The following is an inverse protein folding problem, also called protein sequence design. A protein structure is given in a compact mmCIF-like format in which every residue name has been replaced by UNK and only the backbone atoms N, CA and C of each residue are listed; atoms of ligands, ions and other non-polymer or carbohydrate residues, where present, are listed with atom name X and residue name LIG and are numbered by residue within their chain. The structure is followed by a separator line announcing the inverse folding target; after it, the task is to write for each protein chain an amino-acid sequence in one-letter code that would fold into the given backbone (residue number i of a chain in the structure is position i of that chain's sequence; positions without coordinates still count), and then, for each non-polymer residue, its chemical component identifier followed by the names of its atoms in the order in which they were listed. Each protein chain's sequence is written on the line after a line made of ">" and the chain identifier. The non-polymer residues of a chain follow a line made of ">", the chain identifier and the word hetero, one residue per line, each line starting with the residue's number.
data_IF_182374330518
#
_entry.id   IF_182374330518
#
_cell.length_a   1.000
_cell.length_b   1.000
_cell.length_c   1.000
_cell.angle_alpha   90.00
_cell.angle_beta   90.00
_cell.angle_gamma   90.00
#
_symmetry.space_group_name_H-M   'P 1'
#
loop_
_entity.id
_entity.type
_entity.pdbx_description
1 polymer ?
#
# COMPACT_ATOMS: atom_id res chain seq x y z
N UNK A 1 32.40 42.26 25.97
CA UNK A 1 33.40 41.57 26.63
C UNK A 1 31.81 40.73 27.70
N UNK A 2 31.23 40.06 27.09
CA UNK A 2 30.91 38.45 28.09
C UNK A 2 30.79 37.30 27.31
N UNK A 3 31.62 36.63 27.54
CA UNK A 3 32.65 35.47 27.04
C UNK A 3 31.86 34.32 27.94
N UNK A 4 31.02 33.40 27.42
CA UNK A 4 30.54 32.17 27.93
C UNK A 4 30.29 31.62 26.33
N UNK A 5 31.19 30.92 26.17
CA UNK A 5 31.13 29.36 25.57
C UNK A 5 30.17 29.63 24.05
N UNK A 6 31.18 30.09 23.03
CA UNK A 6 30.44 30.11 21.86
C UNK A 6 30.29 28.97 20.98
N UNK A 7 29.65 27.85 21.54
CA UNK A 7 28.86 26.75 20.39
C UNK A 7 27.82 27.46 19.58
N UNK A 8 28.23 27.77 18.66
CA UNK A 8 26.96 28.03 17.40
C UNK A 8 26.31 26.41 17.34
N UNK A 9 25.18 26.47 18.02
CA UNK A 9 24.43 25.15 17.48
C UNK A 9 24.72 25.07 15.97
N UNK A 10 24.97 24.17 15.16
CA UNK A 10 24.26 24.41 13.65
C UNK A 10 22.41 24.89 13.89
N UNK A 11 21.58 25.72 13.31
CA UNK A 11 20.51 25.72 12.81
C UNK A 11 20.13 24.37 12.45
N UNK A 12 20.28 23.53 12.98
CA UNK A 12 19.50 21.89 12.67
C UNK A 12 18.53 22.63 11.24
N UNK A 13 18.64 22.41 10.13
CA UNK A 13 17.94 21.92 9.08
C UNK A 13 16.74 21.50 9.23
N UNK A 14 15.74 22.03 9.44
CA UNK A 14 14.62 20.99 9.85
C UNK A 14 13.84 21.17 7.68
N UNK A 15 13.48 19.72 7.31
CA UNK A 15 12.62 19.47 6.24
C UNK A 15 11.27 18.93 6.67
N UNK A 16 10.28 19.73 6.27
CA UNK A 16 8.89 18.74 6.40
C UNK A 16 8.58 17.64 5.35
N UNK A 17 8.04 16.53 5.60
CA UNK A 17 7.59 15.51 4.71
C UNK A 17 6.42 15.72 4.52
N UNK A 18 5.61 16.20 3.78
CA UNK A 18 4.14 16.04 3.29
C UNK A 18 3.66 14.78 1.76
N UNK A 19 3.40 13.70 2.65
CA UNK A 19 3.05 12.53 1.98
C UNK A 19 2.04 12.19 1.90
N UNK A 20 1.01 12.64 0.23
CA UNK A 20 -0.06 12.01 -0.54
C UNK A 20 -0.63 10.90 -0.43
N UNK A 21 -1.12 9.78 0.32
CA UNK A 21 -1.35 8.58 -0.41
C UNK A 21 -2.82 8.42 -1.27
N UNK A 22 -3.25 8.54 -2.21
CA UNK A 22 -4.10 7.98 -2.88
C UNK A 22 -4.51 7.13 -3.24
N UNK A 23 -5.41 5.95 -2.46
CA UNK A 23 -6.30 4.86 -2.61
C UNK A 23 -7.65 5.19 -3.40
N UNK A 24 -7.48 4.75 -4.47
CA UNK A 24 -8.69 4.63 -5.59
C UNK A 24 -9.32 3.51 -4.98
N UNK A 25 -10.83 3.50 -5.93
CA UNK A 25 -11.79 2.83 -5.59
C UNK A 25 -12.25 1.59 -6.18
N UNK A 26 -12.74 0.26 -6.21
CA UNK A 26 -12.66 -0.46 -6.73
C UNK A 26 -13.25 -0.73 -8.18
N UNK A 27 -12.49 -1.61 -8.83
CA UNK A 27 -12.82 -1.17 -10.34
C UNK A 27 -11.88 -0.03 -11.25
N UNK A 28 -11.34 1.22 -10.14
CA UNK A 28 -10.81 2.31 -11.04
C UNK A 28 -8.99 1.80 -11.18
N UNK A 29 -8.42 2.47 -12.11
CA UNK A 29 -7.13 2.46 -12.66
C UNK A 29 -7.08 3.58 -13.28
N UNK A 30 -6.18 4.36 -13.12
CA UNK A 30 -5.59 5.81 -13.29
C UNK A 30 -5.40 5.38 -14.68
N UNK A 31 -4.07 4.45 -15.09
CA UNK A 31 -3.59 4.65 -16.16
C UNK A 31 -4.66 4.31 -17.17
N UNK A 32 -5.45 3.28 -16.77
CA UNK A 32 -6.65 2.82 -17.59
C UNK A 32 -7.21 3.80 -17.94
N UNK A 33 -8.19 4.68 -17.16
CA UNK A 33 -9.46 5.49 -16.91
C UNK A 33 -8.93 6.55 -17.71
N UNK A 34 -7.70 7.05 -17.36
CA UNK A 34 -7.35 8.45 -18.48
C UNK A 34 -7.02 7.88 -19.77
N UNK A 35 -6.82 6.88 -20.00
CA UNK A 35 -5.79 6.36 -21.31
C UNK A 35 -7.57 6.00 -22.51
N UNK A 36 -8.64 5.39 -22.16
CA UNK A 36 -9.63 5.11 -22.38
C UNK A 36 -10.43 6.02 -23.25
N UNK A 37 -11.38 6.05 -24.32
CA UNK A 37 -11.90 6.87 -25.08
C UNK A 37 -13.67 6.90 -24.88
N UNK A 38 -14.26 7.78 -24.41
CA UNK A 38 -14.23 8.70 -23.49
C UNK A 38 -13.54 8.64 -22.39
N UNK A 39 -12.35 9.26 -21.98
CA UNK A 39 -11.33 9.24 -20.38
C UNK A 39 -12.42 9.62 -19.46
N UNK A 40 -12.04 8.66 -18.12
CA UNK A 40 -13.05 8.56 -17.33
C UNK A 40 -12.44 8.47 -16.07
N UNK A 41 -11.53 9.03 -15.50
CA UNK A 41 -11.03 9.18 -14.60
C UNK A 41 -11.22 9.41 -13.19
N UNK A 42 -11.36 8.55 -11.99
CA UNK A 42 -11.95 8.59 -10.89
C UNK A 42 -11.70 10.25 -9.93
N UNK A 43 -11.96 10.95 -9.12
CA UNK A 43 -11.95 11.95 -8.68
C UNK A 43 -10.56 11.83 -7.66
N UNK A 44 -10.43 10.29 -6.86
CA UNK A 44 -9.21 9.79 -7.11
C UNK A 44 -7.74 10.34 -7.44
N UNK A 45 -7.61 9.57 -8.94
CA UNK A 45 -6.94 10.27 -10.02
C UNK A 45 -6.57 11.44 -10.62
N UNK A 46 -8.00 12.35 -10.31
CA UNK A 46 -8.05 13.57 -10.95
C UNK A 46 -6.90 13.93 -9.31
N UNK A 47 -7.59 13.76 -8.18
CA UNK A 47 -6.77 14.55 -7.02
C UNK A 47 -5.40 14.43 -7.08
N UNK A 48 -5.13 13.44 -7.29
CA UNK A 48 -3.34 12.81 -7.80
C UNK A 48 -2.71 13.61 -8.83
N UNK A 49 -3.72 14.03 -9.71
CA UNK A 49 -2.44 14.88 -10.83
C UNK A 49 -2.89 16.42 -10.18
N UNK A 50 -3.41 16.04 -9.58
CA UNK A 50 -3.45 18.13 -8.99
C UNK A 50 -2.32 17.92 -8.39
N UNK A 51 -2.00 17.53 -7.58
CA UNK A 51 -0.50 17.27 -6.57
C UNK A 51 0.49 17.44 -7.56
N UNK A 52 0.98 17.52 -8.80
CA UNK A 52 1.48 17.35 -9.81
C UNK A 52 3.10 16.42 -9.51
N UNK A 53 2.49 15.09 -9.42
CA UNK A 53 3.43 13.77 -8.50
C UNK A 53 4.74 13.75 -9.52
N UNK A 54 4.77 14.27 -10.92
CA UNK A 54 6.15 14.17 -11.37
C UNK A 54 6.73 15.74 -11.43
N UNK A 55 6.27 16.29 -10.50
CA UNK A 55 7.52 17.87 -10.23
C UNK A 55 8.38 17.36 -9.41
N UNK A 56 9.71 17.17 -9.91
CA UNK A 56 10.77 16.86 -9.20
C UNK A 56 11.48 17.95 -8.49
N UNK A 57 11.23 19.18 -8.38
CA UNK A 57 11.63 20.22 -7.94
C UNK A 57 10.80 19.84 -6.47
N UNK A 58 9.54 20.05 -6.29
CA UNK A 58 8.45 19.91 -5.54
C UNK A 58 9.03 18.47 -4.62
N UNK A 59 9.08 17.31 -5.10
CA UNK A 59 10.04 16.09 -4.68
C UNK A 59 10.86 16.14 -3.42
N UNK A 60 11.98 17.00 -4.46
CA UNK A 60 13.18 17.20 -3.58
C UNK A 60 12.94 18.19 -2.15
N UNK A 61 11.85 19.25 -2.15
CA UNK A 61 11.25 19.90 -1.33
C UNK A 61 10.40 19.19 -0.19
N UNK A 62 10.17 17.65 -0.15
CA UNK A 62 9.61 17.04 0.38
C UNK A 62 8.37 16.68 -0.14
N UNK A 63 7.40 17.21 -0.91
CA UNK A 63 6.42 17.04 -1.33
C UNK A 63 6.36 15.15 -1.93
N UNK A 64 5.67 14.31 -2.05
CA UNK A 64 5.70 12.87 -2.07
C UNK A 64 4.13 12.91 -2.07
N UNK A 65 3.39 12.20 -3.92
CA UNK A 65 2.10 12.03 -4.24
C UNK A 65 2.23 10.43 -4.55
N UNK A 66 1.76 9.64 -3.92
CA UNK A 66 1.31 7.86 -4.25
C UNK A 66 0.11 7.87 -4.81
N UNK A 67 -0.15 7.14 -6.08
CA UNK A 67 -1.57 6.69 -6.86
C UNK A 67 -1.47 4.73 -6.18
N UNK A 68 -2.48 4.45 -5.81
CA UNK A 68 -2.68 3.48 -5.16
C UNK A 68 -4.09 2.63 -5.90
N UNK A 69 -4.20 1.89 -6.77
CA UNK A 69 -4.97 1.43 -7.96
C UNK A 69 -6.11 0.67 -7.14
N UNK A 70 -7.39 0.75 -7.81
CA UNK A 70 -8.36 0.29 -6.89
C UNK A 70 -8.51 -1.24 -7.16
N UNK A 71 -9.11 -2.04 -5.47
CA UNK A 71 -8.90 -3.44 -5.74
C UNK A 71 -10.10 -3.92 -6.95
N UNK A 72 -9.61 -5.29 -7.74
CA UNK A 72 -10.21 -5.70 -8.69
C UNK A 72 -9.46 -5.47 -10.08
N UNK A 73 -8.09 -4.58 -9.86
CA UNK A 73 -7.47 -3.62 -11.08
C UNK A 73 -5.98 -3.87 -11.16
N UNK A 74 -5.48 -4.00 -12.22
CA UNK A 74 -4.15 -4.26 -11.83
C UNK A 74 -3.28 -3.64 -11.29
N UNK A 75 -2.08 -4.31 -10.51
CA UNK A 75 -1.11 -3.38 -9.96
C UNK A 75 0.20 -3.91 -9.47
N UNK A 76 0.66 -4.43 -10.93
CA UNK A 76 1.92 -5.18 -11.09
C UNK A 76 2.67 -5.09 -9.73
N UNK A 77 3.37 -3.88 -9.31
CA UNK A 77 4.26 -3.82 -8.27
C UNK A 77 4.12 -4.50 -6.76
N UNK A 78 2.72 -5.00 -6.61
CA UNK A 78 2.08 -6.18 -5.89
C UNK A 78 1.82 -7.12 -6.60
N UNK A 79 2.16 -7.80 -7.89
CA UNK A 79 1.65 -9.14 -8.54
C UNK A 79 0.51 -9.39 -8.92
N UNK A 80 0.03 -8.10 -8.83
CA UNK A 80 -1.32 -8.20 -8.83
C UNK A 80 -1.74 -7.76 -10.52
N UNK A 81 -1.39 -8.83 -11.78
CA UNK A 81 -1.12 -8.63 -13.37
C UNK A 81 -2.71 -7.84 -13.94
N UNK A 82 -3.73 -8.87 -13.38
CA UNK A 82 -5.17 -9.06 -14.30
C UNK A 82 -5.73 -8.40 -13.86
N UNK A 83 -7.20 -8.02 -14.04
CA UNK A 83 -8.41 -7.69 -13.49
C UNK A 83 -9.33 -8.99 -12.88
N UNK A 84 -9.75 -8.96 -11.72
CA UNK A 84 -9.94 -9.93 -11.13
C UNK A 84 -11.73 -9.68 -9.97
N UNK A 85 -12.36 -10.36 -10.40
CA UNK A 85 -13.94 -10.47 -9.73
C UNK A 85 -14.04 -10.36 -8.26
N UNK A 86 -13.18 -11.08 -7.65
CA UNK A 86 -13.18 -10.99 -5.84
C UNK A 86 -12.73 -9.80 -5.70
N UNK A 87 -11.79 -9.22 -6.22
CA UNK A 87 -11.48 -8.00 -5.71
C UNK A 87 -12.86 -6.78 -5.76
N UNK A 88 -13.42 -7.32 -7.11
CA UNK A 88 -14.60 -6.10 -7.01
C UNK A 88 -15.85 -7.01 -5.84
N UNK A 89 -15.99 -8.03 -5.94
CA UNK A 89 -17.08 -8.65 -5.09
C UNK A 89 -16.52 -8.82 -3.51
N UNK A 90 -15.40 -8.62 -2.72
CA UNK A 90 -15.33 -9.22 -1.66
C UNK A 90 -14.14 -8.34 -1.21
N UNK A 91 -13.75 -7.34 -2.10
CA UNK A 91 -12.56 -5.94 -1.35
C UNK A 91 -11.14 -7.11 -1.41
N UNK A 92 -11.03 -8.05 -2.66
CA UNK A 92 -9.49 -9.39 -2.19
C UNK A 92 -8.79 -8.48 -2.44
N UNK A 93 -7.20 -7.88 -1.98
CA UNK A 93 -6.05 -7.40 -2.59
C UNK A 93 -6.33 -5.69 -1.70
N UNK A 94 -7.36 -5.30 -0.97
CA UNK A 94 -6.85 -4.46 -0.21
C UNK A 94 -6.25 -4.16 0.94
N UNK A 95 -5.73 -5.44 1.72
CA UNK A 95 -4.58 -5.06 2.57
C UNK A 95 -3.49 -5.29 1.83
N UNK A 96 -3.21 -5.69 0.58
CA UNK A 96 -2.06 -5.42 -0.02
C UNK A 96 -1.66 -3.93 -0.40
N UNK A 97 -3.12 -3.32 -0.97
CA UNK A 97 -2.81 -2.29 -1.38
C UNK A 97 -2.67 -1.24 0.28
N UNK A 98 -3.10 -1.28 1.20
CA UNK A 98 -2.75 -0.73 2.28
C UNK A 98 -1.31 -0.96 2.69
N UNK A 99 -1.06 -2.04 3.37
CA UNK A 99 1.14 -2.80 3.28
C UNK A 99 1.43 -1.99 2.08
N UNK A 100 1.27 -1.97 0.98
CA UNK A 100 2.14 -0.64 0.12
C UNK A 100 1.60 0.56 0.33
N UNK A 101 0.97 0.94 0.58
CA UNK A 101 0.59 2.38 1.16
C UNK A 101 1.86 3.05 2.22
N UNK A 102 1.50 1.96 3.40
CA UNK A 102 3.11 1.98 4.46
C UNK A 102 4.26 2.05 4.15
N UNK A 103 4.36 1.38 3.14
CA UNK A 103 5.76 1.16 2.15
C UNK A 103 6.09 2.28 1.31
N UNK A 104 5.28 2.81 1.24
CA UNK A 104 5.36 4.20 0.38
C UNK A 104 5.65 5.65 1.37
N UNK A 105 5.28 5.38 2.19
CA UNK A 105 6.18 6.38 3.23
C UNK A 105 7.38 6.15 3.97
N UNK A 106 7.56 4.41 3.87
CA UNK A 106 9.18 4.45 4.35
C UNK A 106 10.01 4.92 3.34
N UNK A 107 9.81 4.61 1.92
CA UNK A 107 10.32 5.17 0.52
C UNK A 107 10.34 6.17 0.60
N UNK A 108 9.54 7.86 1.24
CA UNK A 108 9.61 8.95 0.87
C UNK A 108 10.79 9.63 1.63
N UNK A 109 10.47 8.46 2.75
CA UNK A 109 11.76 9.08 4.05
C UNK A 109 12.97 8.20 3.48
N UNK A 110 13.26 7.26 3.22
CA UNK A 110 14.34 6.83 2.63
C UNK A 110 15.29 7.36 1.66
N UNK A 111 14.05 8.24 0.52
CA UNK A 111 14.42 9.14 -0.51
C UNK A 111 14.94 10.30 -0.03
N UNK A 112 14.72 11.36 1.10
CA UNK A 112 14.59 12.15 1.97
C UNK A 112 15.67 12.34 2.54
N UNK A 113 16.52 10.82 3.45
CA UNK A 113 18.00 11.00 3.83
C UNK A 113 18.87 10.40 2.78
N UNK A 114 18.64 9.93 1.69
CA UNK A 114 19.56 8.76 0.59
C UNK A 114 19.53 10.01 -0.61
N UNK A 115 18.18 10.53 -0.90
CA UNK A 115 18.72 10.88 -2.21
C UNK A 115 18.01 9.60 -3.16
N UNK A 116 17.91 8.12 -2.70
CA UNK A 116 17.32 6.88 -3.44
C UNK A 116 15.93 6.60 -3.10
N UNK A 117 15.45 6.10 -3.87
CA UNK A 117 14.09 5.24 -3.50
C UNK A 117 14.53 3.71 -2.90
N UNK A 118 13.86 3.35 -2.29
CA UNK A 118 13.50 1.76 -2.11
C UNK A 118 13.27 1.03 -3.71
N UNK A 119 14.12 -0.20 -4.02
CA UNK A 119 14.05 -1.06 -4.86
C UNK A 119 12.64 -1.79 -4.92
N UNK A 120 12.00 -1.42 -5.56
CA UNK A 120 10.65 -2.18 -6.36
C UNK A 120 10.36 -3.74 -5.52
N UNK A 121 11.56 -4.30 -5.85
CA UNK A 121 11.65 -6.20 -5.12
C UNK A 121 11.59 -5.98 -3.85
N UNK A 122 12.04 -5.27 -3.43
CA UNK A 122 12.55 -4.93 -1.55
C UNK A 122 11.05 -4.59 -1.24
N UNK A 123 10.20 -3.59 -1.61
CA UNK A 123 8.94 -3.15 -1.39
C UNK A 123 8.29 -4.20 -1.13
N UNK A 124 8.04 -5.32 -2.51
CA UNK A 124 7.31 -6.08 -2.79
C UNK A 124 7.37 -7.26 -1.51
N UNK A 125 8.20 -7.18 -1.80
CA UNK A 125 8.75 -8.39 -0.39
C UNK A 125 8.26 -8.22 1.24
N UNK A 126 8.18 -6.48 1.38
CA UNK A 126 7.69 -6.49 2.18
C UNK A 126 5.95 -6.92 2.39
N UNK A 127 5.70 -6.18 1.40
CA UNK A 127 3.96 -6.31 1.41
C UNK A 127 3.62 -7.73 1.13
N UNK A 128 4.69 -8.56 0.67
CA UNK A 128 4.03 -9.87 0.96
C UNK A 128 4.27 -10.23 2.32
N UNK A 129 5.26 -9.97 3.76
CA UNK A 129 5.65 -10.05 4.71
C UNK A 129 4.36 -9.72 5.31
N UNK A 130 4.04 -8.43 5.05
CA UNK A 130 2.85 -8.07 6.06
C UNK A 130 1.61 -8.55 5.58
N UNK A 131 1.43 -9.79 4.68
CA UNK A 131 0.32 -10.36 4.47
C UNK A 131 0.31 -11.06 5.56
N UNK A 132 -1.42 -10.91 6.18
CA UNK A 132 -2.37 -11.73 6.92
C UNK A 132 -2.47 -13.17 6.48
N UNK A 133 -2.60 -12.83 4.65
CA UNK A 133 -3.09 -14.13 4.30
C UNK A 133 -2.57 -14.89 3.78
N UNK A 134 -0.98 -15.24 4.14
CA UNK A 134 -0.01 -15.88 3.25
C UNK A 134 -0.30 -17.41 3.49
N UNK A 135 -1.56 -17.70 4.00
CA UNK A 135 -1.99 -19.29 4.34
C UNK A 135 -3.26 -19.82 3.33
N UNK A 136 -3.46 -17.99 2.43
CA UNK A 136 -4.69 -17.53 1.86
C UNK A 136 -4.08 -18.00 0.31
N UNK A 137 -3.23 -17.03 0.11
CA UNK A 137 -2.66 -17.11 -1.18
C UNK A 137 -2.03 -18.79 -1.48
N UNK A 138 -1.80 -19.97 -0.87
CA UNK A 138 -1.33 -20.99 -1.24
C UNK A 138 -2.92 -22.03 -1.53
N UNK A 139 -3.53 -21.04 -1.18
CA UNK A 139 -5.33 -21.79 -1.35
C UNK A 139 -5.66 -20.94 -2.03
N UNK A 140 -5.28 -20.08 -3.27
CA UNK A 140 -5.71 -18.83 -4.17
C UNK A 140 -5.41 -19.60 -5.60
N UNK A 141 -4.64 -20.41 -5.55
CA UNK A 141 -4.05 -21.61 -6.88
C UNK A 141 -5.33 -22.29 -6.78
N UNK A 142 -6.21 -22.70 -5.77
CA UNK A 142 -7.30 -23.51 -6.20
C UNK A 142 -8.37 -22.74 -5.48
N UNK A 143 -8.62 -21.88 -5.03
CA UNK A 143 -9.33 -20.83 -4.43
C UNK A 143 -10.52 -20.06 -5.51
N UNK A 144 -9.32 -19.21 -6.27
CA UNK A 144 -10.11 -18.82 -7.33
C UNK A 144 -11.16 -19.48 -8.34
N UNK A 145 -11.04 -20.94 -8.31
CA UNK A 145 -12.03 -21.28 -8.69
C UNK A 145 -12.98 -22.33 -7.82
N UNK A 146 -12.85 -21.88 -6.67
CA UNK A 146 -14.26 -22.23 -6.01
C UNK A 146 -15.33 -21.04 -5.33
N UNK A 147 -14.60 -19.94 -5.70
CA UNK A 147 -15.60 -18.93 -5.46
C UNK A 147 -16.56 -18.47 -6.72
N UNK A 148 -16.03 -18.98 -7.61
CA UNK A 148 -16.99 -18.95 -9.13
C UNK A 148 -18.20 -19.56 -9.26
N UNK A 149 -18.44 -20.83 -8.08
CA UNK A 149 -19.15 -21.71 -8.79
C UNK A 149 -20.32 -21.65 -7.78
N UNK A 150 -20.02 -21.46 -6.68
CA UNK A 150 -21.75 -21.23 -5.24
C UNK A 150 -21.47 -20.37 -4.67
N UNK A 151 -22.51 -18.78 -4.43
CA UNK A 151 -23.50 -18.74 -4.83
C UNK A 151 -24.30 -17.87 -4.74
N UNK A 152 -25.41 -17.22 -5.18
CA UNK A 152 -26.49 -16.50 -4.52
C UNK A 152 -27.05 -17.74 -4.69
N UNK A 153 -28.37 -18.16 -3.32
CA UNK A 153 -28.68 -16.98 -1.73
C UNK A 153 -28.81 -18.33 -0.23
N UNK A 154 -28.77 -17.31 0.31
CA UNK A 154 -30.16 -17.81 1.60
C UNK A 154 -29.61 -19.25 2.75
N UNK A 155 -28.60 -19.94 2.68
CA UNK A 155 -27.89 -20.41 3.74
C UNK A 155 -26.99 -20.31 4.22
N UNK A 156 -26.29 -19.01 4.17
CA UNK A 156 -24.98 -18.38 4.85
C UNK A 156 -24.58 -18.16 5.88
N UNK A 157 -25.76 -18.88 6.52
CA UNK A 157 -25.44 -18.91 8.51
C UNK A 157 -24.25 -19.96 8.83
N UNK A 158 -24.33 -21.09 8.40
CA UNK A 158 -23.70 -21.71 8.98
C UNK A 158 -22.09 -21.73 8.72
N UNK A 159 -21.84 -21.38 6.96
CA UNK A 159 -20.61 -21.03 6.68
C UNK A 159 -19.74 -19.68 7.13
N UNK A 160 -20.65 -18.61 7.32
CA UNK A 160 -19.97 -17.54 8.40
C UNK A 160 -19.47 -17.91 9.41
N UNK A 161 -20.24 -18.36 10.19
CA UNK A 161 -19.91 -19.04 11.40
C UNK A 161 -18.76 -20.24 11.39
N UNK A 162 -18.39 -20.65 10.54
CA UNK A 162 -17.26 -21.34 10.35
C UNK A 162 -16.22 -20.56 10.12
N UNK A 163 -16.35 -19.62 8.89
CA UNK A 163 -15.42 -18.25 8.59
C UNK A 163 -14.64 -17.77 10.40
N UNK A 164 -15.35 -17.44 10.97
CA UNK A 164 -15.50 -16.65 11.99
C UNK A 164 -14.78 -17.34 13.43
N UNK A 165 -15.09 -18.71 13.41
CA UNK A 165 -14.63 -19.80 14.30
C UNK A 165 -13.41 -20.28 13.95
N UNK A 166 -13.21 -19.91 12.49
CA UNK A 166 -11.39 -19.94 12.13
C UNK A 166 -10.49 -19.09 12.25
N UNK A 167 -11.28 -17.65 12.18
CA UNK A 167 -10.41 -16.32 12.46
C UNK A 167 -9.54 -16.01 14.25
N UNK A 168 -10.77 -16.87 14.48
CA UNK A 168 -11.21 -16.40 16.23
C UNK A 168 -9.68 -17.62 16.93
N UNK A 169 -9.26 -18.74 16.31
CA UNK A 169 -8.78 -19.85 16.88
C UNK A 169 -7.04 -19.89 15.99
N UNK A 170 -6.76 -18.55 15.63
CA UNK A 170 -5.28 -18.69 15.88
C UNK A 170 -4.90 -17.86 16.89
N UNK A 171 -4.16 -18.33 17.74
CA UNK A 171 -3.15 -17.60 18.78
C UNK A 171 -1.99 -17.09 18.41
N UNK A 172 -1.71 -15.76 18.04
CA UNK A 172 -0.74 -15.45 16.85
C UNK A 172 0.26 -14.54 17.61
N UNK A 173 1.98 -14.26 17.77
CA UNK A 173 2.17 -12.94 17.15
C UNK A 173 1.49 -12.06 16.10
N UNK A 174 1.05 -11.34 17.22
CA UNK A 174 0.03 -10.19 16.57
C UNK A 174 0.53 -9.51 15.05
N UNK A 175 -0.39 -9.49 14.45
CA UNK A 175 0.09 -9.05 12.76
C UNK A 175 0.55 -7.34 12.99
N UNK A 176 -0.09 -6.74 14.20
CA UNK A 176 0.50 -5.74 13.83
C UNK A 176 2.30 -6.10 14.51
N UNK A 177 2.88 -6.57 14.92
CA UNK A 177 3.67 -6.35 15.66
C UNK A 177 5.03 -7.12 13.70
N UNK A 178 4.32 -7.91 12.74
CA UNK A 178 4.92 -8.32 11.81
C UNK A 178 5.23 -6.84 10.99
N UNK A 179 3.67 -6.36 10.65
CA UNK A 179 4.15 -5.24 10.05
C UNK A 179 4.82 -4.01 10.27
N UNK A 180 5.10 -4.37 11.80
CA UNK A 180 6.08 -3.41 12.77
C UNK A 180 7.34 -3.77 11.95
N UNK A 181 7.44 -4.97 12.59
CA UNK A 181 8.82 -5.76 12.58
C UNK A 181 9.52 -5.30 10.61
N UNK A 182 8.47 -5.28 10.09
CA UNK A 182 8.92 -5.16 8.28
C UNK A 182 8.81 -4.19 8.27
N UNK A 183 8.47 -2.85 8.76
CA UNK A 183 8.51 -1.36 8.63
C UNK A 183 9.95 -1.01 9.17
N UNK A 184 10.20 -1.77 10.35
CA UNK A 184 11.63 -1.14 11.25
C UNK A 184 12.81 -1.50 9.96
N UNK A 185 12.30 -2.90 9.73
CA UNK A 185 13.58 -3.34 8.87
C UNK A 185 13.87 -1.99 7.58
N UNK A 186 12.87 -1.84 7.18
CA UNK A 186 12.98 -0.99 5.64
C UNK A 186 13.71 0.31 6.42
N UNK A 187 13.26 0.56 7.83
CA UNK A 187 13.92 2.38 8.26
C UNK A 187 15.24 1.88 9.02
N UNK A 188 15.74 0.47 9.48
CA UNK A 188 17.03 0.48 9.41
C UNK A 188 18.56 0.94 9.22
N UNK A 189 18.61 0.93 7.63
CA UNK A 189 19.73 1.59 7.31
C UNK A 189 19.48 3.41 7.38
N UNK A 190 18.71 4.02 8.42
CA UNK A 190 18.43 5.47 8.50
C UNK A 190 18.75 5.77 9.66
N UNK A 191 19.16 4.75 10.74
CA UNK A 191 19.34 4.75 12.06
C UNK A 191 21.00 5.12 12.31
#
# INVERSE_FOLDING_TARGET
>A
MSQKHGIRMPMLCCKSLHVSLFFDDTNNNELNDTSVMPPHPSNIARLYHACSPQNERANDRGFHSYYIPGVGTPFPEINTMDYYSSGLTFAVGGEDRINWGLIQICDALNYSITGDHLQNTVMRKAVEAMNTSNSSRKLEGTAGIFGAINSIPANQQATRKKYLEAINNQEPRTTEMVRLHEIEKLLKPLK
#
